data_IF_166449867070
#
_entry.id   IF_166449867070
#
_cell.length_a   1.000
_cell.length_b   1.000
_cell.length_c   1.000
_cell.angle_alpha   90.00
_cell.angle_beta   90.00
_cell.angle_gamma   90.00
#
_symmetry.space_group_name_H-M   'P 1'
#
loop_
_entity.id
_entity.type
_entity.pdbx_description
1 polymer ?
#
# COMPACT_ATOMS: atom_id res chain seq x y z
N UNK A 1 37.64 -35.38 -49.97
CA UNK A 1 37.73 -33.94 -50.47
C UNK A 1 38.04 -33.20 -49.53
N UNK A 2 39.88 -33.52 -49.09
CA UNK A 2 40.46 -33.24 -48.28
C UNK A 2 40.88 -31.12 -48.19
N UNK A 3 39.71 -30.48 -47.48
CA UNK A 3 40.14 -29.03 -47.08
C UNK A 3 41.35 -29.11 -46.83
N UNK A 4 42.28 -28.09 -47.39
CA UNK A 4 43.62 -27.88 -46.67
C UNK A 4 43.63 -26.84 -45.55
N UNK A 5 44.16 -27.66 -44.10
CA UNK A 5 44.45 -26.50 -43.19
C UNK A 5 44.30 -25.10 -43.08
N UNK A 6 44.91 -24.59 -43.96
CA UNK A 6 44.69 -23.27 -44.25
C UNK A 6 44.11 -22.41 -44.63
N UNK A 7 42.96 -23.48 -45.36
CA UNK A 7 41.69 -23.01 -46.14
C UNK A 7 40.82 -22.90 -45.02
N UNK A 8 40.39 -24.00 -44.05
CA UNK A 8 39.87 -24.15 -42.92
C UNK A 8 39.86 -23.08 -41.99
N UNK A 9 41.47 -22.39 -42.06
CA UNK A 9 41.59 -21.36 -40.96
C UNK A 9 41.77 -20.00 -41.21
N UNK A 10 41.58 -19.89 -42.84
CA UNK A 10 40.89 -18.80 -43.67
C UNK A 10 39.20 -18.41 -43.17
N UNK A 11 38.60 -19.75 -43.73
CA UNK A 11 37.13 -19.47 -43.33
C UNK A 11 36.69 -19.67 -41.94
N UNK A 12 37.46 -19.96 -41.14
CA UNK A 12 37.23 -19.50 -39.41
C UNK A 12 37.57 -17.86 -39.36
N UNK A 13 38.40 -17.39 -39.98
CA UNK A 13 39.08 -16.05 -39.63
C UNK A 13 37.77 -15.23 -40.40
N UNK A 14 37.29 -15.49 -41.38
CA UNK A 14 36.51 -14.56 -42.21
C UNK A 14 34.82 -14.82 -41.03
N UNK A 15 34.54 -15.71 -40.89
CA UNK A 15 33.22 -15.90 -40.14
C UNK A 15 33.33 -15.41 -38.36
N UNK A 16 34.80 -15.21 -38.25
CA UNK A 16 34.99 -14.68 -37.08
C UNK A 16 34.71 -12.79 -37.15
N UNK A 17 35.62 -12.31 -38.64
CA UNK A 17 35.35 -11.30 -38.71
C UNK A 17 33.62 -11.06 -39.36
N UNK A 18 33.12 -11.47 -39.79
CA UNK A 18 31.59 -11.43 -40.59
C UNK A 18 31.33 -11.55 -39.08
N UNK A 19 30.98 -11.92 -37.99
CA UNK A 19 30.25 -12.67 -36.78
C UNK A 19 30.78 -10.92 -36.30
N UNK A 20 32.22 -10.23 -36.00
CA UNK A 20 32.29 -8.95 -35.05
C UNK A 20 31.66 -7.74 -36.03
N UNK A 21 31.50 -7.47 -37.36
CA UNK A 21 30.77 -6.64 -37.68
C UNK A 21 29.36 -6.92 -37.93
N UNK A 22 28.26 -7.70 -38.00
CA UNK A 22 27.25 -7.71 -38.17
C UNK A 22 26.62 -8.15 -36.56
N UNK A 23 26.78 -8.58 -35.56
CA UNK A 23 27.00 -8.88 -33.78
C UNK A 23 26.58 -6.99 -33.75
N UNK A 24 27.43 -5.83 -34.11
CA UNK A 24 27.04 -4.26 -33.47
C UNK A 24 25.64 -4.05 -33.88
N UNK A 25 25.73 -4.34 -35.81
CA UNK A 25 24.28 -4.15 -36.27
C UNK A 25 23.41 -4.63 -36.01
N UNK A 26 23.34 -6.17 -35.73
CA UNK A 26 21.83 -7.14 -34.98
C UNK A 26 21.48 -6.14 -33.57
N UNK A 27 22.68 -5.50 -32.76
CA UNK A 27 22.58 -5.06 -31.41
C UNK A 27 21.50 -4.23 -31.94
N UNK A 28 21.97 -2.87 -32.63
CA UNK A 28 22.01 -1.95 -32.92
C UNK A 28 20.33 -1.76 -33.46
N UNK A 29 19.96 -2.65 -34.54
CA UNK A 29 18.48 -2.77 -35.04
C UNK A 29 17.77 -3.33 -34.05
N UNK A 30 18.49 -4.10 -33.02
CA UNK A 30 17.28 -4.70 -31.81
C UNK A 30 17.25 -3.56 -30.52
N UNK A 31 17.99 -2.56 -30.39
CA UNK A 31 17.86 -1.19 -29.89
C UNK A 31 16.70 -0.01 -30.31
N UNK A 32 16.70 -0.09 -31.69
CA UNK A 32 15.56 0.53 -32.05
C UNK A 32 14.40 0.30 -31.96
N UNK A 33 14.34 -1.31 -32.15
CA UNK A 33 12.74 -2.01 -32.15
C UNK A 33 12.75 -1.79 -31.11
N UNK A 34 13.40 -2.30 -29.96
CA UNK A 34 12.68 -1.85 -28.35
C UNK A 34 12.03 -0.01 -28.35
N UNK A 35 12.90 0.68 -28.74
CA UNK A 35 12.44 1.70 -28.65
C UNK A 35 11.46 2.31 -29.16
N UNK A 36 11.45 1.68 -30.37
CA UNK A 36 10.01 1.67 -31.07
C UNK A 36 8.87 1.07 -30.11
N UNK A 37 8.79 -0.27 -30.31
CA UNK A 37 7.72 -0.48 -29.18
C UNK A 37 7.51 0.33 -27.59
N UNK A 38 8.62 0.77 -27.29
CA UNK A 38 8.36 1.77 -25.92
C UNK A 38 7.31 2.77 -26.21
N UNK A 39 8.20 3.72 -27.50
CA UNK A 39 7.13 5.04 -27.90
C UNK A 39 5.71 4.26 -28.63
N UNK A 40 5.53 3.14 -29.04
CA UNK A 40 4.16 2.78 -29.33
C UNK A 40 3.48 2.89 -28.25
N UNK A 41 3.78 2.11 -26.54
CA UNK A 41 3.09 2.16 -25.85
C UNK A 41 2.84 3.19 -25.31
N UNK A 42 3.21 4.64 -25.14
CA UNK A 42 3.55 5.57 -24.76
C UNK A 42 2.06 6.07 -25.30
N UNK A 43 2.00 6.37 -26.94
CA UNK A 43 0.76 6.96 -27.89
C UNK A 43 0.13 6.17 -27.59
N UNK A 44 -0.17 5.00 -26.72
CA UNK A 44 -1.26 3.78 -26.23
C UNK A 44 -1.75 5.05 -24.85
N UNK A 45 -0.99 4.97 -23.80
CA UNK A 45 -0.89 5.47 -23.18
C UNK A 45 -1.85 6.65 -23.14
N UNK A 46 -1.11 7.83 -23.85
CA UNK A 46 -2.18 9.49 -23.83
C UNK A 46 -3.16 8.69 -24.62
N UNK A 47 -3.44 7.78 -25.01
CA UNK A 47 -5.02 7.74 -25.65
C UNK A 47 -6.45 6.81 -24.89
N UNK A 48 -5.26 6.51 -23.66
CA UNK A 48 -5.87 5.55 -22.21
C UNK A 48 -6.23 4.29 -22.62
N UNK A 49 -5.07 3.61 -24.36
CA UNK A 49 -5.53 2.34 -24.83
C UNK A 49 -4.97 1.87 -23.88
N UNK A 50 -4.92 1.35 -22.62
CA UNK A 50 -4.17 0.77 -22.23
C UNK A 50 -4.04 -0.91 -22.10
N UNK A 51 -4.63 -1.83 -22.93
CA UNK A 51 -4.14 -2.87 -23.61
C UNK A 51 -3.37 -3.10 -24.80
N UNK A 52 -3.60 -2.17 -25.05
CA UNK A 52 -2.69 -1.82 -26.54
C UNK A 52 -1.16 -1.19 -26.13
N UNK A 53 -1.24 -0.38 -24.86
CA UNK A 53 0.24 0.09 -24.19
C UNK A 53 1.08 -1.49 -23.56
N UNK A 54 0.18 -1.84 -22.75
CA UNK A 54 0.19 -3.14 -22.10
C UNK A 54 1.27 -4.28 -23.13
N UNK A 55 0.56 -4.42 -24.29
CA UNK A 55 0.94 -5.11 -25.34
C UNK A 55 2.55 -5.18 -26.03
N UNK A 56 2.66 -3.30 -26.26
CA UNK A 56 3.54 -2.37 -26.89
C UNK A 56 4.31 -2.63 -25.75
N UNK A 57 4.65 -2.59 -24.67
CA UNK A 57 5.16 -2.30 -23.31
C UNK A 57 6.10 -4.43 -23.63
N UNK A 58 5.20 -5.08 -23.54
CA UNK A 58 5.52 -6.55 -23.70
C UNK A 58 6.82 -6.72 -24.56
N UNK A 59 6.51 -6.34 -25.87
CA UNK A 59 7.50 -6.27 -26.98
C UNK A 59 8.28 -5.37 -26.83
N UNK A 60 8.90 -4.26 -26.19
CA UNK A 60 10.00 -4.01 -25.92
C UNK A 60 10.81 -4.73 -24.78
N UNK A 61 10.16 -5.29 -23.75
CA UNK A 61 10.69 -5.89 -22.80
C UNK A 61 11.52 -7.35 -23.45
N UNK A 62 10.55 -7.83 -24.25
CA UNK A 62 11.22 -8.92 -25.43
C UNK A 62 12.66 -8.72 -25.62
N UNK A 63 11.96 -7.47 -26.93
CA UNK A 63 13.23 -7.08 -27.41
C UNK A 63 14.83 -7.55 -27.45
N UNK A 64 14.90 -6.98 -26.49
CA UNK A 64 16.49 -6.67 -25.69
C UNK A 64 16.55 -6.24 -24.52
N UNK A 65 16.71 -6.56 -23.76
CA UNK A 65 17.05 -6.44 -22.35
C UNK A 65 18.79 -6.04 -21.97
N UNK A 66 19.46 -6.46 -22.72
CA UNK A 66 20.76 -5.90 -22.51
C UNK A 66 21.01 -4.52 -22.72
N UNK A 67 20.48 -4.06 -23.52
CA UNK A 67 20.81 -2.46 -24.29
C UNK A 67 19.86 -1.76 -23.11
N UNK A 68 18.29 -1.91 -23.11
CA UNK A 68 17.32 -1.33 -22.03
C UNK A 68 18.42 -1.24 -21.19
N UNK A 69 18.74 -1.54 -20.60
CA UNK A 69 19.20 -1.26 -19.37
C UNK A 69 20.35 -0.48 -18.76
N UNK A 70 21.21 0.02 -19.88
CA UNK A 70 21.54 1.31 -19.83
C UNK A 70 20.96 2.78 -20.21
N UNK A 71 19.73 2.37 -20.10
CA UNK A 71 18.25 3.60 -20.62
C UNK A 71 17.54 3.76 -19.79
N UNK A 72 17.15 4.96 -18.97
CA UNK A 72 16.10 5.01 -18.45
C UNK A 72 14.34 4.05 -18.66
N UNK A 73 14.80 4.05 -19.85
CA UNK A 73 13.54 3.38 -20.87
C UNK A 73 12.96 2.06 -20.32
N UNK A 74 13.93 1.03 -19.15
CA UNK A 74 13.83 0.12 -18.71
C UNK A 74 12.46 0.32 -17.26
N UNK A 75 13.33 1.71 -16.83
CA UNK A 75 12.18 1.96 -15.40
C UNK A 75 11.19 2.35 -15.73
N UNK A 76 10.73 3.25 -16.92
CA UNK A 76 10.18 3.64 -17.21
C UNK A 76 8.98 2.49 -18.33
N UNK A 77 9.18 1.62 -18.53
CA UNK A 77 8.45 0.73 -19.06
C UNK A 77 7.94 -0.43 -18.00
N UNK A 78 8.30 -0.52 -17.06
CA UNK A 78 7.99 -1.64 -16.02
C UNK A 78 7.00 -0.42 -15.04
N UNK A 79 6.89 1.15 -14.76
CA UNK A 79 6.14 1.40 -14.30
C UNK A 79 5.01 2.09 -15.31
N UNK A 80 5.45 2.18 -16.38
CA UNK A 80 3.94 2.72 -17.23
C UNK A 80 3.27 1.17 -17.66
N UNK A 81 3.47 0.74 -17.57
CA UNK A 81 3.27 -1.12 -17.59
C UNK A 81 2.58 -0.99 -16.82
N UNK A 82 3.24 -1.19 -15.34
CA UNK A 82 2.49 -1.41 -14.28
C UNK A 82 1.10 -0.50 -13.65
N UNK A 83 1.54 0.68 -14.02
CA UNK A 83 0.37 1.64 -14.42
C UNK A 83 -0.78 1.52 -15.11
N UNK A 84 -0.80 1.12 -16.37
CA UNK A 84 -1.17 0.82 -17.44
C UNK A 84 -2.42 -0.45 -16.86
N UNK A 85 -1.81 -1.54 -16.18
CA UNK A 85 -2.43 -2.28 -15.59
C UNK A 85 -3.10 -2.47 -14.38
N UNK A 86 -2.94 -1.03 -13.61
CA UNK A 86 -3.40 -1.16 -12.51
C UNK A 86 -4.76 0.23 -13.42
N UNK A 87 -4.71 0.50 -14.35
CA UNK A 87 -5.99 1.45 -14.43
C UNK A 87 -7.33 0.23 -15.42
N UNK A 88 -6.61 -1.24 -15.49
CA UNK A 88 -7.19 -2.23 -15.68
C UNK A 88 -7.92 -2.78 -14.89
N UNK A 89 -7.68 -2.53 -13.86
CA UNK A 89 -7.60 -2.99 -12.56
C UNK A 89 -6.78 -4.50 -12.47
N UNK A 90 -5.74 -5.03 -13.51
CA UNK A 90 -5.43 -6.13 -13.19
C UNK A 90 -4.25 -5.94 -12.03
N UNK A 91 -4.38 -6.21 -10.71
CA UNK A 91 -3.54 -5.27 -9.51
C UNK A 91 -2.29 -6.21 -9.21
N UNK A 92 -2.67 -7.85 -9.37
CA UNK A 92 -1.77 -8.93 -9.06
C UNK A 92 -1.00 -8.88 -10.43
N UNK A 93 -1.36 -8.85 -11.40
CA UNK A 93 -0.39 -8.60 -12.66
C UNK A 93 0.84 -7.44 -12.31
N UNK A 94 -0.08 -6.03 -12.06
CA UNK A 94 0.74 -4.55 -12.13
C UNK A 94 1.93 -5.05 -10.66
N UNK A 95 1.54 -5.79 -9.65
CA UNK A 95 2.57 -6.48 -8.47
C UNK A 95 3.46 -6.75 -9.34
N UNK A 96 3.72 -7.85 -9.92
CA UNK A 96 4.50 -9.08 -10.62
C UNK A 96 5.06 -7.88 -11.32
N UNK A 97 4.51 -7.12 -12.11
CA UNK A 97 5.59 -6.04 -13.28
C UNK A 97 6.49 -5.19 -12.00
N UNK A 98 5.63 -4.73 -11.56
CA UNK A 98 6.30 -3.39 -10.36
C UNK A 98 7.62 -4.36 -9.79
N UNK A 99 7.42 -5.73 -9.25
CA UNK A 99 8.15 -6.20 -8.36
C UNK A 99 9.45 -6.62 -9.12
N UNK A 100 9.15 -7.01 -10.66
CA UNK A 100 10.20 -7.47 -11.51
C UNK A 100 11.08 -5.78 -11.82
N UNK A 101 10.35 -4.79 -11.94
CA UNK A 101 10.55 -3.45 -11.59
C UNK A 101 11.46 -3.17 -10.88
N UNK A 102 11.21 -3.10 -9.76
CA UNK A 102 11.99 -2.96 -8.20
C UNK A 102 13.14 -3.82 -8.21
N UNK A 103 13.35 -5.06 -8.90
CA UNK A 103 14.85 -6.22 -8.58
C UNK A 103 15.88 -5.16 -9.63
N UNK A 104 15.18 -4.46 -10.57
CA UNK A 104 16.37 -3.54 -10.89
C UNK A 104 16.14 -2.41 -10.49
N UNK A 105 15.50 -1.28 -10.00
CA UNK A 105 15.13 -0.42 -9.48
C UNK A 105 15.30 -0.25 -7.92
N UNK A 106 15.59 -0.92 -7.33
CA UNK A 106 14.74 -1.11 -5.60
C UNK A 106 14.58 0.56 -5.34
N UNK A 107 15.21 1.63 -5.41
CA UNK A 107 14.97 2.66 -4.57
C UNK A 107 14.52 4.00 -5.61
N UNK A 108 13.11 3.09 -6.48
CA UNK A 108 12.29 4.10 -7.39
C UNK A 108 10.84 4.41 -6.49
N UNK A 109 11.00 5.62 -6.31
CA UNK A 109 9.97 5.56 -5.32
C UNK A 109 8.38 5.80 -6.07
N UNK A 110 8.44 5.44 -7.51
CA UNK A 110 6.98 5.47 -8.27
C UNK A 110 6.59 4.19 -8.17
N UNK A 111 7.78 3.09 -8.37
CA UNK A 111 7.54 1.72 -8.28
C UNK A 111 6.53 1.47 -6.93
N UNK A 112 7.51 1.76 -5.96
CA UNK A 112 6.96 1.40 -4.91
C UNK A 112 5.21 1.97 -4.46
N UNK A 113 5.22 3.23 -4.71
CA UNK A 113 4.28 3.62 -4.62
C UNK A 113 3.04 3.32 -6.09
N UNK A 114 3.19 2.92 -6.69
CA UNK A 114 2.18 2.14 -7.55
C UNK A 114 1.99 0.38 -7.36
N UNK A 115 3.02 -0.05 -6.62
CA UNK A 115 3.17 -1.34 -5.85
C UNK A 115 2.34 -1.03 -4.88
N UNK A 116 1.90 0.21 -3.98
CA UNK A 116 0.98 0.43 -2.29
C UNK A 116 -0.20 0.40 -3.11
N UNK A 117 -0.41 1.23 -4.06
CA UNK A 117 -1.46 1.24 -4.50
C UNK A 117 -2.40 -0.03 -5.34
N UNK A 118 -1.91 -0.89 -5.65
CA UNK A 118 -2.04 -2.49 -6.68
C UNK A 118 -2.77 -2.83 -5.54
N UNK A 119 -1.40 -2.96 -4.09
CA UNK A 119 -2.22 -3.71 -2.86
C UNK A 119 -3.10 -2.91 -2.03
N UNK A 120 -3.48 -1.67 -2.01
CA UNK A 120 -4.87 -0.71 -1.63
C UNK A 120 -6.02 -1.37 -2.00
N UNK A 121 -6.22 -1.43 -3.29
CA UNK A 121 -7.01 -1.96 -4.17
C UNK A 121 -7.50 -3.23 -3.84
N UNK A 122 -6.55 -4.56 -3.79
CA UNK A 122 -6.83 -5.88 -3.83
C UNK A 122 -6.82 -5.94 -1.89
N UNK A 123 -6.85 -4.69 -1.01
CA UNK A 123 -7.43 -4.98 0.16
C UNK A 123 -6.11 -5.26 1.08
N UNK A 124 -5.22 -5.56 0.53
CA UNK A 124 -4.13 -5.96 0.79
C UNK A 124 -3.05 -4.77 1.90
N UNK A 125 -4.19 -3.96 2.54
CA UNK A 125 -3.47 -2.75 3.34
C UNK A 125 -1.95 -2.73 4.23
N UNK A 126 -1.71 -4.05 4.63
CA UNK A 126 -0.32 -4.17 5.47
C UNK A 126 0.63 -3.69 4.46
N UNK A 127 0.59 -4.79 3.21
CA UNK A 127 1.28 -4.31 2.38
C UNK A 127 1.22 -2.95 1.43
N UNK A 128 0.44 -2.72 1.28
CA UNK A 128 0.48 -0.90 0.78
C UNK A 128 0.95 -0.23 1.54
N UNK A 129 1.07 -0.20 2.41
CA UNK A 129 1.69 0.36 3.48
C UNK A 129 2.90 0.26 4.01
N UNK A 130 3.75 -1.18 3.68
CA UNK A 130 4.82 -1.01 3.58
C UNK A 130 5.70 -0.43 2.49
N UNK A 131 4.48 -0.99 1.04
CA UNK A 131 5.21 -0.25 -0.38
C UNK A 131 5.34 1.36 -0.51
N UNK A 132 4.40 1.81 0.64
CA UNK A 132 3.89 3.48 1.05
C UNK A 132 5.27 4.06 1.59
N UNK A 133 5.92 2.98 2.65
CA UNK A 133 6.77 3.89 3.54
C UNK A 133 7.68 3.84 2.99
N UNK A 134 8.36 2.35 2.03
CA UNK A 134 9.63 2.47 1.12
C UNK A 134 9.54 3.41 -0.26
N UNK A 135 8.52 4.07 -0.67
CA UNK A 135 8.50 5.39 -1.47
C UNK A 135 8.62 6.50 -0.68
N UNK A 136 8.40 6.60 0.73
CA UNK A 136 8.65 7.72 1.51
C UNK A 136 9.94 7.89 1.69
N UNK A 137 10.68 6.61 2.29
CA UNK A 137 11.94 6.35 2.89
C UNK A 137 13.07 7.07 1.69
N UNK A 138 12.31 6.60 0.12
CA UNK A 138 13.68 7.35 -1.03
C UNK A 138 13.17 8.44 -1.50
N UNK A 139 12.15 9.18 -1.55
CA UNK A 139 11.62 10.53 -1.81
C UNK A 139 10.94 10.68 -0.08
N UNK A 140 11.40 11.54 0.87
CA UNK A 140 10.68 12.02 1.87
C UNK A 140 9.15 12.70 1.84
N UNK A 141 9.65 13.88 0.63
CA UNK A 141 8.12 14.67 0.39
C UNK A 141 7.35 14.01 -0.85
N UNK A 142 7.36 12.82 -1.12
CA UNK A 142 6.75 11.94 -1.98
C UNK A 142 5.04 12.37 -1.65
N UNK A 143 4.35 13.82 -1.89
CA UNK A 143 3.44 13.92 -1.17
C UNK A 143 2.44 12.85 -1.97
N UNK A 144 2.29 12.01 -2.97
CA UNK A 144 0.96 10.82 -3.83
C UNK A 144 1.33 9.96 -2.30
N UNK A 145 2.90 9.56 -2.47
CA UNK A 145 2.85 8.43 -1.56
C UNK A 145 2.31 9.04 0.01
N UNK A 146 2.22 9.87 0.54
CA UNK A 146 1.58 10.08 1.73
C UNK A 146 0.36 10.17 1.77
N UNK A 147 -0.38 10.61 0.55
CA UNK A 147 -1.59 10.73 1.00
C UNK A 147 -2.35 9.71 0.77
N UNK A 148 -1.87 8.51 -0.23
CA UNK A 148 -2.26 6.74 -0.41
C UNK A 148 -1.38 6.38 1.01
N UNK A 149 -0.83 6.55 1.74
CA UNK A 149 -0.26 5.93 3.26
C UNK A 149 -1.79 6.51 4.08
N UNK A 150 -1.95 7.64 3.89
CA UNK A 150 -3.36 8.04 4.85
C UNK A 150 -4.76 7.88 4.37
N UNK A 151 -5.31 7.67 3.08
CA UNK A 151 -6.34 7.19 3.00
C UNK A 151 -6.02 5.36 3.06
N UNK A 152 -4.79 4.68 3.15
CA UNK A 152 -4.83 3.38 3.89
C UNK A 152 -5.14 2.77 5.15
N UNK A 153 -4.44 4.31 6.16
CA UNK A 153 -4.76 4.11 7.28
C UNK A 153 -6.06 4.19 7.78
N UNK A 154 -6.56 5.51 7.32
CA UNK A 154 -7.96 5.86 7.46
C UNK A 154 -8.88 3.97 6.93
N UNK A 155 -8.43 3.45 6.30
CA UNK A 155 -9.00 2.73 5.62
C UNK A 155 -9.48 1.47 6.60
N UNK A 156 -8.22 1.34 7.69
CA UNK A 156 -7.86 0.36 8.79
C UNK A 156 -8.06 0.99 10.16
N UNK A 157 -8.87 2.57 10.19
CA UNK A 157 -9.36 2.95 11.15
C UNK A 157 -8.35 3.18 12.07
N UNK A 158 -7.00 3.27 11.50
CA UNK A 158 -5.81 4.12 11.97
C UNK A 158 -6.06 5.20 12.27
N UNK A 159 -6.95 6.30 12.50
CA UNK A 159 -7.25 7.53 11.93
C UNK A 159 -6.35 8.73 12.78
N UNK A 160 -5.37 8.48 13.59
CA UNK A 160 -4.53 9.69 14.28
C UNK A 160 -3.26 9.15 13.80
N UNK A 161 -2.53 7.85 12.74
CA UNK A 161 -1.35 7.98 12.01
C UNK A 161 -1.90 8.26 10.38
N UNK A 162 -3.37 8.29 10.21
CA UNK A 162 -3.69 8.82 8.92
C UNK A 162 -3.36 10.77 8.82
N UNK A 163 -4.00 10.99 9.98
CA UNK A 163 -3.67 12.48 10.48
C UNK A 163 -2.26 12.92 10.38
N UNK A 164 -1.45 12.28 10.74
CA UNK A 164 0.16 12.83 10.71
C UNK A 164 0.48 12.44 9.58
N UNK A 165 0.06 11.03 8.60
CA UNK A 165 -0.07 10.89 7.26
C UNK A 165 0.08 12.21 6.32
N UNK A 166 -1.45 12.84 6.06
CA UNK A 166 -1.87 13.96 5.44
C UNK A 166 -1.15 15.22 5.62
N UNK A 167 -1.36 15.42 7.42
CA UNK A 167 0.09 16.89 7.89
C UNK A 167 0.92 16.69 7.33
N UNK A 168 1.94 15.87 6.63
CA UNK A 168 3.05 15.38 6.28
C UNK A 168 3.09 15.93 4.48
N UNK A 169 1.76 15.54 3.97
CA UNK A 169 1.90 15.70 2.75
C UNK A 169 1.19 17.50 2.26
N UNK A 170 0.79 18.04 3.54
CA UNK A 170 0.25 19.55 3.35
C UNK A 170 2.02 20.09 4.04
N UNK A 171 2.64 19.76 4.18
CA UNK A 171 3.64 20.34 4.63
C UNK A 171 4.65 20.09 3.22
N UNK A 172 4.41 19.17 2.55
CA UNK A 172 5.37 19.34 1.49
C UNK A 172 4.82 20.24 0.34
N UNK A 173 3.07 20.27 0.39
CA UNK A 173 2.25 20.72 -0.53
C UNK A 173 1.26 21.10 0.02
N UNK A 174 1.37 22.26 0.59
CA UNK A 174 0.02 23.15 1.25
C UNK A 174 -1.29 23.48 0.30
N UNK A 175 -0.90 23.64 -1.26
CA UNK A 175 -2.19 23.57 -1.88
C UNK A 175 -3.19 22.28 -2.09
N UNK A 176 -2.64 20.99 -1.55
CA UNK A 176 -3.02 19.75 -1.97
C UNK A 176 -4.54 19.54 -1.46
N UNK A 177 -5.66 19.38 -2.48
CA UNK A 177 -6.60 19.04 -1.74
C UNK A 177 -7.14 17.73 -1.40
N UNK A 178 -6.52 17.13 -2.03
CA UNK A 178 -6.71 15.26 -1.56
C UNK A 178 -6.28 15.20 -0.01
N UNK A 179 -5.09 15.99 0.13
CA UNK A 179 -4.63 15.55 1.80
C UNK A 179 -5.39 16.67 2.75
N UNK A 180 -6.13 17.55 1.80
CA UNK A 180 -6.78 18.66 3.08
C UNK A 180 -7.98 18.03 3.08
N UNK A 181 -8.72 17.22 2.13
CA UNK A 181 -10.24 16.50 2.50
C UNK A 181 -9.52 14.96 2.64
N UNK A 182 -8.83 14.51 2.88
CA UNK A 182 -8.45 13.40 4.05
C UNK A 182 -7.77 14.10 5.40
N UNK A 183 -7.28 14.97 5.64
CA UNK A 183 -7.26 15.39 6.78
C UNK A 183 -8.15 15.29 7.63
N UNK A 184 -9.41 16.35 6.81
CA UNK A 184 -10.30 16.50 7.67
C UNK A 184 -11.66 15.43 8.50
N UNK A 185 -11.46 14.28 7.04
CA UNK A 185 -11.81 13.05 7.09
C UNK A 185 -11.24 12.52 8.12
N UNK A 186 -10.42 12.28 8.69
CA UNK A 186 -9.60 11.23 9.46
C UNK A 186 -9.77 12.26 10.79
N UNK A 187 -9.73 13.79 10.57
CA UNK A 187 -9.78 13.94 11.87
C UNK A 187 -10.94 13.98 12.62
N UNK A 188 -12.26 14.06 11.92
CA UNK A 188 -13.26 13.55 12.18
C UNK A 188 -13.75 11.87 12.39
N UNK A 189 -13.48 10.90 12.28
CA UNK A 189 -12.80 9.38 12.49
C UNK A 189 -11.88 9.68 13.89
N UNK A 190 -11.29 9.93 13.94
CA UNK A 190 -10.25 10.16 15.61
C UNK A 190 -11.59 10.61 16.09
N UNK A 191 -12.19 11.82 16.30
CA UNK A 191 -13.16 12.30 17.16
C UNK A 191 -13.80 11.10 17.81
N UNK A 192 -14.51 10.59 16.46
CA UNK A 192 -15.28 9.53 16.52
C UNK A 192 -15.11 8.33 17.27
N UNK A 193 -13.63 8.33 17.24
CA UNK A 193 -13.12 6.99 17.52
C UNK A 193 -12.97 6.99 19.45
N UNK A 194 -12.77 8.32 19.68
CA UNK A 194 -12.10 8.66 20.59
C UNK A 194 -13.44 9.10 21.85
N UNK A 195 -14.64 9.19 21.43
CA UNK A 195 -15.85 9.92 21.98
C UNK A 195 -16.85 8.44 22.20
N UNK A 196 -16.83 6.85 21.05
CA UNK A 196 -16.99 6.11 21.42
C UNK A 196 -16.36 5.29 22.07
N UNK A 197 -14.99 5.49 22.60
CA UNK A 197 -14.12 4.75 23.81
C UNK A 197 -14.58 5.24 24.73
N UNK A 198 -15.06 6.53 25.24
CA UNK A 198 -15.32 6.96 26.27
C UNK A 198 -16.69 7.11 26.52
N UNK A 199 -17.55 6.54 25.88
CA UNK A 199 -18.81 5.84 26.07
C UNK A 199 -18.86 4.56 26.64
N UNK A 200 -18.08 3.83 26.25
CA UNK A 200 -17.97 2.11 26.20
C UNK A 200 -17.04 2.53 27.85
N UNK A 201 -16.40 3.14 28.30
CA UNK A 201 -15.32 3.16 29.55
C UNK A 201 -16.69 3.56 30.56
N UNK A 202 -17.41 4.51 30.20
CA UNK A 202 -18.37 5.17 31.14
C UNK A 202 -19.27 4.04 31.51
N UNK A 203 -19.54 3.36 30.58
CA UNK A 203 -20.50 1.98 30.72
C UNK A 203 -20.30 0.70 31.51
N UNK A 204 -19.04 0.69 31.35
CA UNK A 204 -18.31 -0.19 32.03
C UNK A 204 -18.24 0.19 33.83
N UNK A 205 -17.44 1.29 33.70
CA UNK A 205 -17.35 2.01 35.33
C UNK A 205 -18.76 2.02 35.52
N UNK A 206 -19.93 2.28 35.06
CA UNK A 206 -21.26 2.13 35.44
C UNK A 206 -21.80 0.76 35.96
N UNK A 207 -21.73 0.02 34.65
CA UNK A 207 -21.94 -1.86 34.84
C UNK A 207 -20.76 -2.41 36.39
N UNK A 208 -19.93 -2.20 36.67
CA UNK A 208 -19.14 -2.11 37.46
C UNK A 208 -19.83 -1.31 39.04
N UNK A 209 -19.85 -0.54 39.19
CA UNK A 209 -20.99 0.31 40.28
C UNK A 209 -21.92 -0.39 41.03
N UNK A 210 -22.86 -0.77 39.64
CA UNK A 210 -24.11 -1.39 40.01
C UNK A 210 -23.83 -2.82 40.36
N UNK A 211 -22.87 -3.44 40.61
CA UNK A 211 -22.60 -4.83 41.09
C UNK A 211 -21.83 -4.75 42.11
N UNK A 212 -21.07 -3.73 42.32
CA UNK A 212 -20.95 -3.14 43.88
C UNK A 212 -21.70 -2.67 44.84
N UNK A 213 -22.78 -2.15 44.46
CA UNK A 213 -23.93 -1.79 44.92
C UNK A 213 -24.49 -3.01 44.79
N UNK A 214 -24.97 -3.55 44.05
CA UNK A 214 -25.70 -5.19 44.35
C UNK A 214 -25.28 -6.19 45.66
N UNK A 215 -23.75 -6.21 45.24
CA UNK A 215 -23.22 -6.35 46.32
C UNK A 215 -23.14 -6.33 48.10
N UNK A 216 -23.35 -5.05 48.11
CA UNK A 216 -23.24 -4.50 49.28
C UNK A 216 -24.98 -4.39 49.67
N UNK A 217 -25.79 -4.22 48.89
CA UNK A 217 -27.54 -4.94 49.29
C UNK A 217 -27.51 -5.73 49.94
N UNK A 218 -26.76 -7.17 49.40
CA UNK A 218 -27.39 -8.65 49.57
C UNK A 218 -26.35 -8.76 50.78
N UNK A 219 -25.21 -8.17 51.30
CA UNK A 219 -24.47 -8.11 52.05
C UNK A 219 -25.29 -7.25 53.36
N UNK A 220 -25.87 -6.67 53.06
CA UNK A 220 -26.24 -5.54 54.35
C UNK A 220 -27.71 -6.35 54.82
N UNK A 221 -28.42 -6.65 53.56
CA UNK A 221 -29.90 -8.07 53.74
C UNK A 221 -29.37 -8.98 54.98
N UNK A 222 -28.53 -9.77 54.49
CA UNK A 222 -27.61 -11.15 55.36
C UNK A 222 -27.49 -10.76 56.65
N UNK A 223 -26.83 -9.96 56.57
CA UNK A 223 -26.10 -9.54 58.08
C UNK A 223 -26.49 -8.72 58.49
N UNK A 224 -27.83 -8.30 58.66
CA UNK A 224 -28.72 -7.08 59.62
C UNK A 224 -29.76 -8.13 60.35
N UNK A 225 -29.14 -8.21 61.70
CA UNK A 225 -29.70 -8.48 62.53
C UNK A 225 -31.49 -7.61 62.28
N UNK A 226 -32.74 -8.84 62.47
CA UNK A 226 -33.86 -8.68 62.74
C UNK A 226 -33.63 -7.66 64.00
N UNK A 227 -34.65 -6.62 63.75
CA UNK A 227 -34.86 -5.45 65.10
C UNK A 227 -35.58 -6.47 66.08
N UNK A 228 -35.38 -6.60 66.80
CA UNK A 228 -36.29 -7.29 68.09
C UNK A 228 -37.59 -6.21 68.56
N UNK A 229 -38.76 -6.20 67.97
CA UNK A 229 -39.40 -5.58 68.11
C UNK A 229 -39.79 -5.11 69.75
N UNK A 230 -40.07 -4.00 70.42
CA UNK A 230 -40.33 -4.59 72.24
C UNK A 230 -41.34 -5.15 72.69
N UNK A 231 -41.18 -6.17 72.96
CA UNK A 231 -42.48 -6.69 73.34
C UNK A 231 -43.32 -5.73 74.21
N UNK A 232 -45.24 -5.37 73.90
CA UNK A 232 -45.62 -5.06 74.61
C UNK A 232 -45.65 -5.50 76.01
N UNK A 233 -45.69 -4.99 77.16
CA UNK A 233 -45.75 -4.99 78.62
C UNK A 233 -47.22 -5.42 79.09
N UNK A 234 -48.41 -6.02 78.15
CA UNK A 234 -49.91 -6.11 79.14
C UNK A 234 -49.28 -6.13 80.78
N UNK A 235 -49.79 -5.12 80.86
CA UNK A 235 -49.95 -4.64 82.62
C UNK A 235 -51.19 -5.45 82.79
N UNK A 236 -51.09 -7.26 83.70
CA UNK A 236 -51.71 -6.78 84.67
C UNK A 236 -52.67 -6.51 85.29
N UNK A 237 -53.37 -5.86 85.54
CA UNK A 237 -54.26 -4.86 86.56
C UNK A 237 -54.57 -5.94 87.41
N UNK A 238 -54.35 -5.89 88.59
CA UNK A 238 -54.78 -6.67 89.87
C UNK A 238 -56.09 -6.15 90.11
N UNK A 239 -57.02 -6.48 89.97
CA UNK A 239 -58.55 -5.93 91.15
C UNK A 239 -58.07 -6.13 92.24
N UNK A 240 -58.00 -5.59 93.28
CA UNK A 240 -58.74 -5.84 94.59
C UNK A 240 -59.44 -4.51 95.00
#
# INVERSE_FOLDING_TARGET
MDMKFGQFIHILVIIALIACFVAPVLAEASTDEATMYYNVAEISLSRNNYESAIASFDQALASNTSMIKLSDALLYTYRDKGYAQIQLRKYDDAIQTLDQGLSHYPKDQMLWNNKGYANYNLGKYPDALAAYNNAINFEKNYTIALINKGDTLSKMGQYQGSVDAYTKALESDPGNRDATTGLASAQQGAAQQTSASATQTTIIVIAILVIIIAGVAIWYFKFRKPEVKPEEQKSKGKKK
#
